data_IF_713926555343
#
_entry.id   IF_713926555343
#
_cell.length_a   1.000
_cell.length_b   1.000
_cell.length_c   1.000
_cell.angle_alpha   90.00
_cell.angle_beta   90.00
_cell.angle_gamma   90.00
#
_symmetry.space_group_name_H-M   'P 1'
#
loop_
_entity.id
_entity.type
_entity.pdbx_description
1 polymer ?
#
# COMPACT_ATOMS: atom_id res chain seq x y z
N UNK A 1 -70.68 -5.23 -56.66
CA UNK A 1 -69.31 -5.66 -55.90
C UNK A 1 -68.64 -4.43 -55.25
N UNK A 2 -69.27 -4.70 -53.97
CA UNK A 2 -68.89 -3.38 -52.68
C UNK A 2 -67.64 -3.81 -52.06
N UNK A 3 -66.95 -2.46 -52.05
CA UNK A 3 -65.26 -2.78 -51.59
C UNK A 3 -65.92 -2.04 -50.03
N UNK A 4 -66.27 -2.78 -48.88
CA UNK A 4 -66.19 -1.98 -47.47
C UNK A 4 -64.59 -2.54 -46.82
N UNK A 5 -64.56 -1.00 -46.54
CA UNK A 5 -63.35 -0.14 -45.81
C UNK A 5 -63.95 -0.31 -44.61
N UNK A 6 -63.24 -1.16 -43.82
CA UNK A 6 -63.50 -1.05 -42.28
C UNK A 6 -62.20 -0.20 -41.58
N UNK A 7 -62.52 0.74 -40.64
CA UNK A 7 -61.59 1.96 -40.27
C UNK A 7 -61.68 1.69 -39.29
N UNK A 8 -60.31 0.95 -38.45
CA UNK A 8 -60.07 0.56 -36.86
C UNK A 8 -59.78 2.33 -36.37
N UNK A 9 -60.09 2.40 -35.46
CA UNK A 9 -60.34 4.10 -34.53
C UNK A 9 -59.75 3.59 -33.38
N UNK A 10 -57.86 3.46 -34.10
CA UNK A 10 -57.31 3.79 -32.28
C UNK A 10 -57.54 4.32 -31.66
N UNK A 11 -57.92 4.55 -30.36
CA UNK A 11 -58.15 5.23 -29.02
C UNK A 11 -56.80 5.50 -27.77
N UNK A 12 -56.24 6.70 -28.44
CA UNK A 12 -54.85 6.93 -27.56
C UNK A 12 -55.42 7.03 -26.33
N UNK A 13 -54.89 6.21 -25.30
CA UNK A 13 -55.22 6.46 -23.89
C UNK A 13 -54.08 7.69 -23.56
N UNK A 14 -54.52 8.45 -22.94
CA UNK A 14 -52.89 9.35 -22.29
C UNK A 14 -52.17 8.82 -21.22
N UNK A 15 -51.08 8.28 -21.56
CA UNK A 15 -50.15 7.96 -20.38
C UNK A 15 -50.43 8.85 -19.00
N UNK A 16 -50.46 9.29 -18.30
CA UNK A 16 -50.48 10.35 -17.23
C UNK A 16 -49.03 9.78 -16.22
N UNK A 17 -47.80 10.36 -16.86
CA UNK A 17 -47.13 10.26 -15.86
C UNK A 17 -47.26 10.85 -14.37
N UNK A 18 -47.50 9.92 -14.15
CA UNK A 18 -47.00 10.25 -12.41
C UNK A 18 -46.08 10.21 -11.71
N UNK A 19 -45.49 11.88 -11.69
CA UNK A 19 -44.02 12.19 -11.50
C UNK A 19 -43.93 12.20 -9.68
N UNK A 20 -44.08 11.18 -9.36
CA UNK A 20 -44.12 11.15 -7.92
C UNK A 20 -42.70 12.11 -7.25
N UNK A 21 -43.48 13.19 -6.76
CA UNK A 21 -42.94 14.30 -5.71
C UNK A 21 -41.90 13.17 -5.06
N UNK A 22 -40.82 12.72 -5.14
CA UNK A 22 -39.62 12.61 -3.68
C UNK A 22 -39.38 13.65 -3.65
N UNK A 23 -40.13 13.42 -1.94
CA UNK A 23 -39.31 14.48 -0.83
C UNK A 23 -37.98 14.43 -1.16
N UNK A 24 -37.58 15.75 -0.23
CA UNK A 24 -35.91 15.77 -0.49
C UNK A 24 -35.23 14.32 0.36
N UNK A 25 -33.79 14.00 -0.43
CA UNK A 25 -33.40 12.78 0.26
C UNK A 25 -33.14 13.01 1.87
N UNK A 26 -33.66 11.78 2.56
CA UNK A 26 -33.15 12.32 3.99
C UNK A 26 -31.95 12.16 4.38
N UNK A 27 -31.46 13.26 5.43
CA UNK A 27 -30.03 14.16 5.67
C UNK A 27 -29.47 12.78 6.15
N UNK A 28 -28.02 12.59 6.02
CA UNK A 28 -27.04 11.31 6.70
C UNK A 28 -27.14 11.85 7.82
N UNK A 29 -26.56 10.23 8.56
CA UNK A 29 -26.56 9.88 9.62
C UNK A 29 -25.58 8.94 10.07
N UNK A 30 -24.55 9.00 11.12
CA UNK A 30 -23.87 8.56 11.71
C UNK A 30 -23.82 7.00 11.88
N UNK A 31 -24.88 6.05 11.91
CA UNK A 31 -24.47 4.95 12.02
C UNK A 31 -25.14 4.51 10.27
N UNK A 32 -26.37 4.97 9.69
CA UNK A 32 -26.63 4.76 7.96
C UNK A 32 -25.19 4.97 7.62
N UNK A 33 -24.76 6.03 7.27
CA UNK A 33 -24.39 6.63 6.23
C UNK A 33 -22.70 7.32 6.14
N UNK A 34 -22.67 7.60 7.53
CA UNK A 34 -21.03 8.39 8.20
C UNK A 34 -20.31 6.65 8.81
N UNK A 35 -20.14 6.16 9.53
CA UNK A 35 -19.96 5.41 10.25
C UNK A 35 -18.97 4.15 9.24
N UNK A 36 -20.25 3.15 8.20
CA UNK A 36 -19.59 2.70 7.52
C UNK A 36 -18.51 3.26 6.75
N UNK A 37 -18.77 4.70 6.23
CA UNK A 37 -17.58 5.35 5.16
C UNK A 37 -16.02 5.14 6.22
N UNK A 38 -16.20 5.85 7.42
CA UNK A 38 -15.21 5.90 8.38
C UNK A 38 -14.49 4.49 8.96
N UNK A 39 -15.34 3.44 8.55
CA UNK A 39 -14.72 2.47 8.52
C UNK A 39 -14.07 1.82 7.48
N UNK A 40 -14.34 2.04 6.69
CA UNK A 40 -13.52 1.90 5.54
C UNK A 40 -12.04 2.60 5.18
N UNK A 41 -12.60 3.91 5.26
CA UNK A 41 -11.43 4.79 5.03
C UNK A 41 -10.31 5.13 6.29
N UNK A 42 -10.88 4.69 7.25
CA UNK A 42 -10.02 5.24 8.70
C UNK A 42 -9.82 4.28 9.63
N UNK A 43 -10.49 2.95 10.02
CA UNK A 43 -10.91 2.26 10.70
C UNK A 43 -9.46 1.57 10.09
N UNK A 44 -8.66 1.25 9.56
CA UNK A 44 -7.41 0.85 9.44
C UNK A 44 -6.27 1.19 10.49
N UNK A 45 -6.15 2.70 10.43
CA UNK A 45 -5.05 2.93 11.60
C UNK A 45 -6.02 3.76 12.67
N UNK A 46 -6.87 4.79 12.62
CA UNK A 46 -7.88 4.97 13.65
C UNK A 46 -8.91 4.00 14.80
N UNK A 47 -8.41 3.19 14.64
CA UNK A 47 -9.05 2.01 16.08
C UNK A 47 -8.16 1.89 16.67
N UNK A 48 -8.88 1.65 18.04
CA UNK A 48 -8.59 1.38 19.78
C UNK A 48 -7.33 0.32 19.31
N UNK A 49 -5.98 0.99 19.86
CA UNK A 49 -4.70 0.01 20.08
C UNK A 49 -3.83 0.01 18.62
N UNK A 50 -4.46 0.87 17.42
CA UNK A 50 -3.55 0.96 16.16
C UNK A 50 -2.82 2.17 16.33
N UNK A 51 -2.01 2.62 15.07
CA UNK A 51 -1.10 3.38 15.18
C UNK A 51 -1.58 5.07 15.34
N UNK A 52 -2.60 5.30 15.00
CA UNK A 52 -3.87 6.39 14.87
C UNK A 52 -3.93 6.86 16.47
N UNK A 53 -3.13 8.42 16.49
CA UNK A 53 -3.47 8.92 17.72
C UNK A 53 -4.52 9.01 18.42
N UNK A 54 -5.79 8.28 17.65
CA UNK A 54 -6.94 8.54 18.42
C UNK A 54 -8.46 7.45 17.54
N UNK A 55 -8.92 7.26 18.11
CA UNK A 55 -10.05 6.14 17.39
C UNK A 55 -11.03 6.92 16.93
N UNK A 56 -11.39 6.66 15.72
CA UNK A 56 -12.88 7.01 14.91
C UNK A 56 -13.84 5.96 14.63
N UNK A 57 -14.08 5.21 16.02
CA UNK A 57 -14.99 3.67 15.63
C UNK A 57 -16.32 4.09 16.35
N UNK A 58 -16.59 5.44 17.31
CA UNK A 58 -17.74 5.83 17.34
C UNK A 58 -18.37 7.34 17.04
N UNK A 59 -19.77 7.83 16.93
CA UNK A 59 -19.86 9.32 16.84
C UNK A 59 -18.98 10.21 18.11
N UNK A 60 -19.19 9.52 18.95
CA UNK A 60 -18.63 10.39 20.26
C UNK A 60 -17.08 10.32 19.91
N UNK A 61 -16.15 9.37 19.94
CA UNK A 61 -14.58 9.92 19.38
C UNK A 61 -14.80 10.22 18.25
N UNK A 62 -15.81 10.75 16.87
CA UNK A 62 -15.61 11.56 16.33
C UNK A 62 -15.75 13.10 15.98
N UNK A 63 -16.84 13.25 17.14
CA UNK A 63 -17.31 14.37 17.56
C UNK A 63 -16.17 15.14 18.16
N UNK A 64 -15.61 14.19 18.98
CA UNK A 64 -14.25 15.21 19.79
C UNK A 64 -13.26 16.08 19.55
N UNK A 65 -12.88 15.09 17.17
CA UNK A 65 -12.32 15.54 16.66
C UNK A 65 -12.53 15.65 15.34
N UNK A 66 -13.99 16.67 15.52
CA UNK A 66 -14.58 16.45 14.57
C UNK A 66 -13.86 18.31 13.26
N UNK A 67 -13.53 19.17 14.24
CA UNK A 67 -12.83 20.38 13.30
C UNK A 67 -11.49 19.36 12.29
N UNK A 68 -10.95 18.76 13.54
CA UNK A 68 -9.43 17.86 13.15
C UNK A 68 -10.18 17.57 11.89
N UNK A 69 -10.75 16.21 11.90
CA UNK A 69 -11.09 15.65 10.89
C UNK A 69 -11.45 15.83 9.62
N UNK A 70 -13.00 16.98 10.01
CA UNK A 70 -13.15 18.27 8.31
C UNK A 70 -11.75 18.78 7.60
N UNK A 71 -11.23 19.44 8.81
CA UNK A 71 -9.53 19.89 8.10
C UNK A 71 -8.69 18.83 7.28
N UNK A 72 -9.08 17.96 8.00
CA UNK A 72 -7.86 16.55 7.49
C UNK A 72 -8.29 15.95 5.90
N UNK A 73 -9.89 15.86 6.07
CA UNK A 73 -10.28 15.27 4.62
C UNK A 73 -10.54 16.44 3.81
N UNK A 74 -10.72 17.56 4.21
CA UNK A 74 -10.98 18.70 3.01
C UNK A 74 -9.79 19.04 2.20
N UNK A 75 -8.53 18.89 2.95
CA UNK A 75 -7.10 18.67 2.80
C UNK A 75 -6.44 17.86 2.06
N UNK A 76 -7.20 17.15 1.61
CA UNK A 76 -6.55 15.49 1.46
C UNK A 76 -5.28 15.12 1.93
N UNK A 77 -5.26 15.48 3.51
CA UNK A 77 -4.32 14.46 4.14
C UNK A 77 -4.57 13.34 4.74
N UNK A 78 -5.83 13.01 4.92
CA UNK A 78 -6.40 11.81 5.37
C UNK A 78 -7.38 11.44 4.12
N UNK A 79 -7.32 10.20 4.27
CA UNK A 79 -6.86 9.18 4.39
C UNK A 79 -5.67 9.62 3.79
N UNK A 80 -4.35 8.81 4.35
CA UNK A 80 -2.93 9.22 3.59
C UNK A 80 -2.74 8.40 2.25
N UNK A 81 -2.77 9.23 1.28
CA UNK A 81 -3.17 8.62 -0.17
C UNK A 81 -2.51 9.78 -1.34
N UNK A 82 -1.18 9.45 -1.04
CA UNK A 82 -0.30 11.03 -2.30
C UNK A 82 -0.26 10.59 -3.72
N UNK A 83 -0.80 9.52 -3.78
CA UNK A 83 -0.84 8.89 -5.88
C UNK A 83 -2.12 9.32 -6.42
N UNK A 84 -1.71 9.86 -7.57
CA UNK A 84 -2.47 10.72 -8.38
C UNK A 84 -3.63 10.01 -8.70
N UNK A 85 -4.87 10.08 -8.83
CA UNK A 85 -6.35 9.63 -9.08
C UNK A 85 -6.26 9.33 -10.66
N UNK A 86 -5.78 9.81 -11.67
CA UNK A 86 -6.19 10.16 -12.93
C UNK A 86 -4.88 9.53 -13.41
N UNK A 87 -3.81 8.46 -12.57
CA UNK A 87 -2.43 8.28 -13.00
C UNK A 87 -2.93 6.53 -13.75
N UNK A 88 -3.51 5.75 -12.51
CA UNK A 88 -3.72 4.60 -12.71
C UNK A 88 -5.14 4.05 -11.93
N UNK A 89 -5.52 3.44 -11.87
CA UNK A 89 -6.11 2.64 -10.57
C UNK A 89 -5.60 1.44 -9.93
N UNK A 90 -5.95 2.02 -8.75
CA UNK A 90 -5.64 0.90 -7.51
C UNK A 90 -6.59 0.07 -6.83
N UNK A 91 -6.17 -0.49 -6.69
CA UNK A 91 -6.80 -1.94 -5.64
C UNK A 91 -6.58 -2.64 -4.38
N UNK A 92 -6.62 -2.04 -3.46
CA UNK A 92 -7.70 -1.39 -2.71
C UNK A 92 -7.53 0.28 -2.94
N UNK A 93 -8.24 0.95 -3.26
CA UNK A 93 -8.02 2.52 -3.41
C UNK A 93 -8.37 2.77 -1.97
N UNK A 94 -7.35 3.26 -1.23
CA UNK A 94 -7.47 4.03 -0.09
C UNK A 94 -7.95 5.66 0.33
N UNK A 95 -7.93 6.45 -1.29
CA UNK A 95 -8.60 7.68 -1.42
C UNK A 95 -9.94 8.04 -1.23
N UNK A 96 -10.06 8.93 -0.88
CA UNK A 96 -11.45 9.32 -0.64
C UNK A 96 -12.25 10.18 -1.53
N UNK A 97 -13.05 10.08 -2.40
CA UNK A 97 -13.90 10.60 -3.58
C UNK A 97 -14.55 12.38 -3.40
N UNK A 98 -14.75 13.33 -3.98
CA UNK A 98 -14.91 14.67 -3.22
C UNK A 98 -16.60 14.10 -3.09
N UNK A 99 -17.42 13.38 -3.34
CA UNK A 99 -18.96 13.16 -2.79
C UNK A 99 -18.27 12.68 -1.18
N UNK A 100 -17.73 11.55 -0.80
CA UNK A 100 -17.27 11.16 0.35
C UNK A 100 -16.99 11.97 1.01
N UNK A 101 -16.27 13.00 0.60
CA UNK A 101 -15.26 14.25 1.89
C UNK A 101 -16.87 15.36 2.05
N UNK A 102 -17.68 15.02 0.63
CA UNK A 102 -18.73 16.23 1.22
C UNK A 102 -19.80 15.44 2.00
N UNK A 103 -20.13 14.40 1.76
CA UNK A 103 -20.64 13.73 2.79
C UNK A 103 -20.84 13.83 4.09
N UNK A 104 -19.24 13.81 4.68
CA UNK A 104 -18.42 14.03 6.25
C UNK A 104 -18.93 15.49 5.94
N UNK A 105 -18.44 16.18 5.46
CA UNK A 105 -18.71 17.68 5.61
C UNK A 105 -19.62 18.23 5.88
N UNK A 106 -20.65 17.84 4.81
CA UNK A 106 -21.97 18.25 5.30
C UNK A 106 -22.80 17.88 6.61
N UNK A 107 -22.80 16.68 6.64
CA UNK A 107 -23.05 15.55 7.96
C UNK A 107 -22.53 16.68 9.43
N UNK A 108 -21.19 16.83 9.33
CA UNK A 108 -20.70 17.88 10.22
C UNK A 108 -21.45 19.16 10.61
N UNK A 109 -21.42 19.87 9.63
CA UNK A 109 -22.44 21.50 9.24
C UNK A 109 -23.70 21.16 9.31
N UNK A 110 -24.62 20.01 9.15
CA UNK A 110 -25.60 19.94 9.49
C UNK A 110 -26.18 19.09 10.92
N UNK A 111 -25.31 19.35 11.94
CA UNK A 111 -25.53 19.37 13.04
C UNK A 111 -25.14 17.42 13.73
N UNK A 112 -24.15 16.66 12.90
CA UNK A 112 -24.06 15.57 13.14
C UNK A 112 -24.64 14.35 13.93
N UNK A 113 -25.76 14.90 13.31
CA UNK A 113 -27.00 13.92 13.34
C UNK A 113 -26.53 11.99 13.76
N UNK A 114 -26.78 11.36 14.84
CA UNK A 114 -26.74 9.93 15.42
C UNK A 114 -27.06 9.28 14.60
N UNK A 115 -28.17 9.36 14.41
CA UNK A 115 -29.51 8.44 13.57
C UNK A 115 -29.62 7.30 14.61
N UNK A 116 -30.41 5.84 14.03
CA UNK A 116 -30.44 4.49 14.84
C UNK A 116 -29.37 4.10 14.51
N UNK A 117 -29.07 3.06 15.65
CA UNK A 117 -28.32 2.38 15.52
C UNK A 117 -28.41 0.92 15.07
N UNK A 118 -29.36 0.69 15.05
CA UNK A 118 -30.17 -0.54 13.31
C UNK A 118 -29.62 -0.04 12.42
N UNK A 119 -29.47 0.99 11.81
CA UNK A 119 -28.97 1.22 10.86
C UNK A 119 -27.50 1.15 10.34
N UNK A 120 -26.85 0.62 11.20
CA UNK A 120 -25.83 0.90 11.01
C UNK A 120 -25.37 -0.95 10.50
N UNK A 121 -24.61 -1.09 9.50
CA UNK A 121 -24.57 -2.08 8.25
C UNK A 121 -22.79 -2.43 8.65
N UNK A 122 -22.43 -2.63 9.23
CA UNK A 122 -20.95 -3.07 9.43
C UNK A 122 -20.49 -3.50 7.84
N UNK A 123 -19.34 -2.79 7.29
CA UNK A 123 -18.62 -3.27 6.45
C UNK A 123 -18.04 -4.88 6.54
N UNK A 124 -18.22 -5.39 5.73
CA UNK A 124 -17.14 -6.74 6.16
C UNK A 124 -16.03 -6.38 5.97
N UNK A 125 -15.30 -6.53 7.70
CA UNK A 125 -14.19 -6.17 7.65
C UNK A 125 -13.28 -6.42 6.80
N UNK A 126 -11.33 -5.85 6.73
CA UNK A 126 -10.83 -6.39 5.75
C UNK A 126 -10.62 -7.87 6.16
N UNK A 127 -10.87 -9.10 5.62
CA UNK A 127 -10.24 -10.34 5.42
C UNK A 127 -9.16 -10.31 5.32
N UNK A 128 -7.94 -10.85 6.39
CA UNK A 128 -6.92 -11.14 5.84
C UNK A 128 -6.89 -11.91 4.59
N UNK A 129 -5.78 -10.70 3.76
CA UNK A 129 -6.15 -11.46 2.36
C UNK A 129 -5.39 -12.69 2.15
N UNK A 130 -4.72 -13.62 2.73
CA UNK A 130 -3.95 -14.73 2.67
C UNK A 130 -5.22 -15.77 2.51
N UNK A 131 -5.18 -16.63 1.12
CA UNK A 131 -6.22 -17.55 1.53
C UNK A 131 -6.43 -18.52 2.02
N UNK A 132 -5.10 -18.47 2.30
CA UNK A 132 -4.32 -19.55 3.72
C UNK A 132 -2.90 -19.43 3.75
N UNK A 133 -2.43 -19.89 5.16
CA UNK A 133 -1.29 -19.87 5.84
C UNK A 133 -0.89 -21.28 6.17
N UNK A 134 0.21 -20.85 5.11
CA UNK A 134 1.01 -22.74 4.93
C UNK A 134 2.43 -22.44 5.84
N UNK A 135 2.67 -21.37 6.24
CA UNK A 135 4.09 -21.11 7.21
C UNK A 135 3.70 -19.83 8.09
N UNK A 136 4.21 -20.08 9.57
CA UNK A 136 4.13 -18.76 10.53
C UNK A 136 5.58 -18.74 11.01
N UNK A 137 6.25 -17.77 10.94
CA UNK A 137 7.55 -17.44 11.40
C UNK A 137 7.18 -16.45 12.45
N UNK A 138 7.54 -16.53 13.81
CA UNK A 138 7.58 -15.70 14.77
C UNK A 138 8.99 -15.25 14.88
N UNK A 139 8.86 -14.04 15.26
CA UNK A 139 9.96 -13.60 15.99
C UNK A 139 10.84 -14.23 17.10
N UNK A 140 12.22 -14.34 17.69
CA UNK A 140 12.57 -15.47 18.20
C UNK A 140 12.59 -14.64 19.51
N UNK A 141 11.92 -13.98 19.76
CA UNK A 141 11.96 -13.38 21.55
C UNK A 141 11.28 -11.87 20.94
N UNK A 142 10.50 -11.65 22.32
CA UNK A 142 10.27 -10.58 22.28
C UNK A 142 11.39 -9.29 22.86
N UNK A 143 10.85 -8.22 21.73
CA UNK A 143 11.80 -6.97 21.33
C UNK A 143 11.33 -5.53 21.94
N UNK A 144 11.99 -4.99 22.55
CA UNK A 144 11.11 -3.29 23.54
C UNK A 144 12.14 -2.32 22.18
N UNK A 145 11.63 -1.42 21.74
CA UNK A 145 12.04 -0.50 21.13
C UNK A 145 12.98 0.53 22.16
N UNK A 146 13.95 0.63 22.00
CA UNK A 146 14.75 1.27 23.17
C UNK A 146 15.27 2.88 22.60
N UNK A 147 14.82 3.25 21.15
CA UNK A 147 14.66 4.29 20.87
C UNK A 147 13.68 5.19 20.81
N UNK A 148 13.05 6.51 21.05
CA UNK A 148 11.81 7.30 21.08
C UNK A 148 11.89 8.24 20.08
N UNK A 149 11.26 9.04 19.42
CA UNK A 149 10.09 8.12 19.16
C UNK A 149 10.41 7.16 18.01
N UNK A 150 11.13 7.18 17.30
CA UNK A 150 11.83 6.05 16.12
C UNK A 150 12.88 4.78 16.38
N UNK A 151 13.04 3.80 16.23
CA UNK A 151 13.87 2.63 16.73
C UNK A 151 13.69 1.68 15.05
N UNK A 152 15.07 1.81 14.39
CA UNK A 152 14.96 0.89 13.46
C UNK A 152 15.64 0.11 13.82
N UNK A 153 14.50 -1.69 13.40
CA UNK A 153 15.53 -2.53 14.15
C UNK A 153 15.34 -3.82 13.14
N UNK A 154 16.48 -4.44 12.62
CA UNK A 154 16.79 -5.64 12.14
C UNK A 154 16.75 -7.26 12.78
N UNK A 155 15.84 -7.95 12.33
CA UNK A 155 16.26 -9.77 12.56
C UNK A 155 16.32 -10.38 11.26
N UNK A 156 17.06 -11.85 12.16
CA UNK A 156 16.68 -12.79 10.98
C UNK A 156 16.40 -13.43 11.70
N UNK A 157 15.38 -14.83 10.81
CA UNK A 157 14.17 -15.68 10.96
C UNK A 157 14.78 -17.04 10.55
N UNK A 158 14.66 -17.96 10.79
CA UNK A 158 15.07 -19.32 10.01
C UNK A 158 13.97 -19.67 9.70
N UNK A 159 14.51 -20.14 7.94
CA UNK A 159 13.73 -20.77 6.73
C UNK A 159 13.62 -22.49 6.98
N UNK A 160 12.46 -22.54 7.43
CA UNK A 160 12.41 -24.15 7.96
C UNK A 160 12.33 -25.07 6.76
N UNK A 161 12.09 -24.75 5.34
CA UNK A 161 11.92 -25.59 4.76
C UNK A 161 12.77 -26.50 4.21
N UNK A 162 13.36 -27.87 3.85
CA UNK A 162 13.91 -28.78 3.24
C UNK A 162 14.41 -28.79 2.12
N UNK A 163 13.36 -28.29 1.20
CA UNK A 163 13.28 -28.28 -0.11
C UNK A 163 13.02 -27.02 -0.49
N UNK A 164 12.97 -26.31 -1.71
CA UNK A 164 12.34 -25.39 -2.77
C UNK A 164 11.42 -24.95 -2.72
N UNK A 165 10.44 -23.79 -1.99
CA UNK A 165 9.35 -23.55 -2.10
C UNK A 165 9.24 -22.08 -3.17
N UNK A 166 8.02 -21.81 -3.15
CA UNK A 166 7.27 -20.49 -3.66
C UNK A 166 6.61 -19.96 -2.65
N UNK A 167 7.12 -18.67 -2.34
CA UNK A 167 6.33 -17.66 -1.71
C UNK A 167 5.11 -17.31 -2.45
N UNK A 168 3.89 -17.56 -2.00
CA UNK A 168 3.06 -17.55 -3.10
C UNK A 168 1.67 -16.36 -2.52
N UNK A 169 2.52 -15.04 -0.84
CA UNK A 169 1.61 -14.68 -0.72
C UNK A 169 2.30 -14.50 0.58
N UNK A 170 2.46 -13.17 1.22
CA UNK A 170 2.44 -12.67 2.66
C UNK A 170 1.28 -12.04 3.26
N UNK A 171 1.72 -12.24 4.92
CA UNK A 171 1.27 -10.99 5.80
C UNK A 171 1.74 -11.06 6.94
N UNK A 172 2.26 -9.36 7.51
CA UNK A 172 2.79 -9.34 8.81
C UNK A 172 1.64 -9.21 10.12
N UNK A 173 1.94 -9.73 10.65
CA UNK A 173 1.18 -9.57 12.15
C UNK A 173 1.80 -8.93 13.20
N UNK A 174 1.58 -7.41 13.39
CA UNK A 174 1.85 -6.84 14.42
C UNK A 174 1.92 -7.78 16.08
N UNK A 175 2.70 -8.18 16.66
CA UNK A 175 2.20 -7.90 18.20
C UNK A 175 1.87 -6.88 18.88
N UNK A 176 2.63 -5.76 18.18
CA UNK A 176 2.15 -4.33 18.90
C UNK A 176 1.86 -3.50 17.81
N UNK A 177 0.72 -3.45 17.22
CA UNK A 177 0.36 -3.01 15.82
C UNK A 177 0.15 -1.03 16.11
N UNK A 178 0.13 -0.91 17.77
CA UNK A 178 0.48 0.67 17.56
C UNK A 178 1.94 1.35 17.33
N UNK A 179 2.85 0.34 17.35
CA UNK A 179 4.28 0.45 17.34
C UNK A 179 5.19 0.26 16.02
N UNK A 180 4.10 -0.48 15.15
CA UNK A 180 4.70 -1.11 14.20
C UNK A 180 4.68 -0.02 12.61
N UNK A 181 5.22 0.64 12.82
CA UNK A 181 5.31 2.14 11.39
C UNK A 181 5.21 1.78 9.66
N UNK A 182 6.27 0.87 9.83
CA UNK A 182 6.03 -0.30 8.97
C UNK A 182 7.33 -0.98 8.60
N UNK A 183 7.30 -2.03 7.83
CA UNK A 183 8.01 -3.47 8.07
C UNK A 183 8.63 -3.87 6.82
N UNK A 184 9.87 -3.90 6.27
CA UNK A 184 10.51 -4.81 5.39
C UNK A 184 10.80 -6.23 5.07
N UNK A 185 10.07 -7.00 4.23
CA UNK A 185 10.54 -8.57 4.40
C UNK A 185 10.92 -8.59 3.19
N UNK A 186 12.32 -9.43 3.13
CA UNK A 186 12.95 -10.47 2.32
C UNK A 186 13.40 -11.37 2.76
N UNK A 187 14.20 -12.35 1.73
CA UNK A 187 14.59 -13.53 1.84
C UNK A 187 16.00 -13.35 1.66
N UNK A 188 16.87 -14.05 1.76
CA UNK A 188 18.05 -14.15 2.55
C UNK A 188 18.70 -15.28 1.37
N UNK A 189 19.77 -15.97 0.71
CA UNK A 189 19.71 -16.56 -0.34
C UNK A 189 20.78 -17.72 0.58
N UNK A 190 20.80 -18.90 0.25
CA UNK A 190 21.50 -19.56 1.20
C UNK A 190 23.40 -19.46 1.52
N UNK A 191 23.49 -18.64 -0.03
CA UNK A 191 25.20 -18.37 -0.06
C UNK A 191 25.47 -17.24 0.83
N UNK A 192 24.33 -16.45 1.56
CA UNK A 192 24.84 -15.33 2.68
C UNK A 192 23.79 -15.44 3.77
N UNK A 193 23.14 -16.45 3.82
CA UNK A 193 22.67 -16.63 5.08
C UNK A 193 23.47 -17.09 6.57
N UNK A 194 24.93 -17.65 6.70
CA UNK A 194 25.42 -17.29 7.25
C UNK A 194 26.05 -15.94 7.56
N UNK A 195 26.66 -14.59 6.54
CA UNK A 195 26.54 -13.43 7.01
C UNK A 195 25.61 -12.54 7.84
N UNK A 196 24.23 -13.18 7.35
CA UNK A 196 22.82 -11.93 8.05
C UNK A 196 22.75 -12.81 9.42
N UNK A 197 22.69 -14.16 9.55
CA UNK A 197 22.82 -14.48 11.37
C UNK A 197 24.12 -14.32 11.91
N UNK A 198 25.15 -13.84 11.44
CA UNK A 198 26.09 -13.77 12.40
C UNK A 198 25.54 -12.08 13.09
N UNK A 199 24.94 -11.12 12.51
CA UNK A 199 24.43 -9.73 12.57
C UNK A 199 23.26 -9.71 13.63
N UNK A 200 22.55 -10.86 13.73
CA UNK A 200 21.41 -11.76 14.94
C UNK A 200 21.85 -12.74 15.18
N UNK A 201 22.43 -13.32 16.04
CA UNK A 201 23.45 -14.92 16.10
C UNK A 201 22.27 -15.07 17.60
N UNK A 202 21.20 -14.73 17.97
CA UNK A 202 20.75 -14.45 19.03
C UNK A 202 19.10 -14.64 19.17
N UNK A 203 18.73 -13.69 17.85
CA UNK A 203 17.11 -13.01 17.61
C UNK A 203 17.03 -12.18 18.89
N UNK A 204 18.05 -10.80 19.14
CA UNK A 204 17.99 -9.84 19.50
C UNK A 204 17.91 -8.88 18.58
N UNK A 205 18.08 -9.07 17.45
CA UNK A 205 18.04 -7.94 16.61
C UNK A 205 19.29 -6.66 16.67
N UNK A 206 19.50 -6.26 15.90
CA UNK A 206 20.57 -5.27 15.75
C UNK A 206 19.90 -3.89 15.17
N UNK A 207 20.53 -2.66 15.21
CA UNK A 207 20.00 -1.36 14.92
C UNK A 207 20.38 -1.30 13.09
N UNK A 208 19.93 -1.54 12.33
CA UNK A 208 20.12 -1.10 10.81
C UNK A 208 18.75 0.03 9.91
N UNK A 209 19.39 0.82 9.06
CA UNK A 209 18.56 1.67 8.77
C UNK A 209 18.15 1.48 7.24
N UNK A 210 19.28 0.66 6.78
CA UNK A 210 18.47 0.59 5.24
C UNK A 210 18.13 -1.29 4.94
N UNK A 211 17.06 -1.67 4.24
CA UNK A 211 17.48 -3.33 4.27
C UNK A 211 18.51 -3.83 3.21
N UNK A 212 18.95 -4.68 3.41
CA UNK A 212 20.01 -5.36 1.95
C UNK A 212 19.28 -5.61 0.71
N UNK A 213 19.14 -4.59 0.12
CA UNK A 213 17.77 -4.68 -1.28
C UNK A 213 19.08 -5.21 -2.06
N UNK A 214 20.19 -5.45 -2.04
CA UNK A 214 21.23 -5.45 -3.08
C UNK A 214 21.65 -7.21 -3.04
N UNK A 215 21.16 -7.47 -1.92
CA UNK A 215 22.18 -8.72 -1.22
C UNK A 215 20.86 -10.40 -0.87
N UNK A 216 19.64 -9.51 -0.86
CA UNK A 216 18.16 -10.24 -0.25
C UNK A 216 17.59 -10.15 -1.73
N UNK A 217 16.05 -10.94 -1.69
CA UNK A 217 15.12 -10.54 -2.65
C UNK A 217 13.89 -10.16 -1.74
N UNK A 218 13.21 -9.16 -2.20
CA UNK A 218 11.86 -8.70 -1.74
C UNK A 218 11.39 -9.27 -1.53
N UNK A 219 10.26 -9.77 -0.51
CA UNK A 219 8.61 -10.44 -0.42
C UNK A 219 7.55 -9.31 -0.55
N UNK A 220 7.52 -8.10 0.80
CA UNK A 220 6.95 -7.22 0.64
C UNK A 220 7.44 -6.49 1.87
N UNK A 221 6.01 -5.41 1.61
CA UNK A 221 6.62 -4.53 2.86
C UNK A 221 5.16 -4.31 3.44
N UNK A 222 5.14 -4.01 4.79
CA UNK A 222 3.86 -3.81 5.85
C UNK A 222 3.58 -2.30 5.80
N UNK A 223 2.59 -1.87 6.23
CA UNK A 223 2.83 -0.66 6.39
C UNK A 223 1.01 -0.77 7.07
N UNK A 224 0.63 0.27 8.36
CA UNK A 224 -0.79 0.13 9.14
C UNK A 224 -1.45 -0.19 8.22
N UNK A 225 -2.94 -1.09 8.47
CA UNK A 225 -3.69 -0.79 7.85
C UNK A 225 -3.58 -2.05 6.87
N UNK A 226 -2.41 -2.32 6.53
CA UNK A 226 -2.33 -3.79 5.30
C UNK A 226 -2.54 -5.15 5.91
N UNK A 227 -3.15 -5.93 5.06
CA UNK A 227 -3.69 -6.91 5.49
C UNK A 227 -3.10 -8.41 4.98
N UNK A 228 -2.17 -8.14 4.22
CA UNK A 228 -1.37 -9.50 3.46
C UNK A 228 -1.82 -9.48 2.35
N UNK A 229 -1.21 -9.65 1.59
CA UNK A 229 -1.72 -10.07 0.35
C UNK A 229 -1.55 -11.28 -0.49
N UNK A 230 -2.37 -12.24 -0.98
CA UNK A 230 -1.78 -13.51 -2.20
C UNK A 230 -1.16 -12.53 -3.16
N UNK A 231 -0.03 -13.36 -3.77
CA UNK A 231 0.24 -12.74 -5.21
C UNK A 231 -0.37 -13.27 -6.51
N UNK A 232 -0.79 -12.53 -7.35
CA UNK A 232 -1.48 -12.49 -8.40
C UNK A 232 -1.35 -13.91 -9.30
N UNK A 233 -1.81 -14.57 -10.16
CA UNK A 233 -1.99 -15.23 -11.16
C UNK A 233 -1.24 -16.38 -10.94
N UNK A 234 -1.19 -16.83 -9.55
CA UNK A 234 -0.61 -18.35 -8.88
C UNK A 234 1.27 -17.88 -9.21
N UNK A 235 1.74 -16.36 -9.33
CA UNK A 235 2.88 -16.39 -9.60
C UNK A 235 3.56 -16.44 -7.49
N UNK A 236 4.98 -16.54 -7.77
CA UNK A 236 5.72 -16.75 -6.32
C UNK A 236 6.95 -16.27 -6.52
N UNK A 237 7.67 -16.34 -4.99
CA UNK A 237 8.98 -16.22 -5.22
C UNK A 237 9.70 -17.70 -4.79
N UNK A 238 10.30 -17.54 -5.00
CA UNK A 238 11.51 -18.90 -5.00
C UNK A 238 12.24 -18.94 -4.29
N UNK A 239 11.94 -19.65 -3.04
CA UNK A 239 13.07 -19.55 -1.63
C UNK A 239 13.69 -21.06 -1.86
N UNK A 240 15.20 -21.17 -1.69
CA UNK A 240 16.06 -22.17 -1.80
C UNK A 240 16.40 -23.10 -0.17
N UNK A 241 16.39 -24.37 0.38
CA UNK A 241 16.58 -24.35 1.54
C UNK A 241 17.49 -23.97 1.76
N UNK A 242 18.02 -23.70 3.41
CA UNK A 242 18.75 -22.97 4.21
C UNK A 242 19.14 -21.04 3.51
N UNK A 243 17.57 -20.73 3.26
CA UNK A 243 17.78 -19.15 3.40
C UNK A 243 17.58 -18.59 3.95
N UNK A 244 17.56 -17.58 4.71
CA UNK A 244 17.00 -16.73 5.87
C UNK A 244 15.98 -15.99 5.22
N UNK A 245 14.99 -15.64 6.43
CA UNK A 245 14.19 -14.07 6.47
C UNK A 245 14.77 -13.28 6.92
N UNK A 246 15.11 -11.70 6.12
CA UNK A 246 15.16 -10.89 6.94
C UNK A 246 14.06 -9.75 7.14
N UNK A 247 14.09 -8.96 8.15
CA UNK A 247 13.17 -8.94 8.92
C UNK A 247 13.72 -7.15 9.52
N UNK A 248 13.53 -5.78 8.60
CA UNK A 248 13.30 -4.69 8.97
C UNK A 248 12.63 -4.08 9.69
N UNK A 249 12.30 -3.92 10.80
CA UNK A 249 10.80 -3.05 11.50
C UNK A 249 11.57 -1.40 12.07
N UNK A 250 10.59 -0.39 11.31
CA UNK A 250 10.52 0.80 11.92
C UNK A 250 9.13 0.72 13.09
N UNK A 251 9.72 0.85 14.17
CA UNK A 251 8.75 1.22 15.18
C UNK A 251 9.25 2.23 15.50
N UNK A 252 7.70 3.12 15.76
CA UNK A 252 7.17 4.17 16.29
C UNK A 252 6.60 4.24 17.50
N UNK A 253 6.77 5.21 18.86
CA UNK A 253 6.70 4.63 20.08
C UNK A 253 5.58 5.74 20.44
N UNK A 254 5.39 6.78 20.02
CA UNK A 254 4.51 7.91 19.71
C UNK A 254 3.15 7.56 19.92
N UNK A 255 2.49 6.97 19.49
CA UNK A 255 0.84 6.24 19.67
C UNK A 255 0.77 5.29 21.50
N UNK A 256 1.88 5.02 21.95
CA UNK A 256 2.02 4.19 22.87
C UNK A 256 1.90 4.73 23.90
N UNK A 257 2.43 6.00 24.53
CA UNK A 257 2.89 6.55 25.99
C UNK A 257 4.11 5.29 26.22
N UNK A 258 5.04 4.95 25.56
CA UNK A 258 6.26 4.37 25.42
C UNK A 258 6.37 3.01 24.58
N UNK A 259 7.31 2.98 25.10
CA UNK A 259 7.97 1.11 24.17
C UNK A 259 7.66 0.13 25.06
N UNK A 260 6.84 -0.65 24.26
CA UNK A 260 6.17 -1.72 24.82
C UNK A 260 6.82 -3.59 23.92
N UNK A 261 7.00 -4.57 24.86
CA UNK A 261 7.46 -5.68 24.10
C UNK A 261 6.45 -6.23 22.87
N UNK A 262 7.11 -6.19 21.87
CA UNK A 262 6.98 -6.42 20.15
C UNK A 262 7.06 -7.75 20.29
N UNK A 263 6.26 -8.67 20.01
CA UNK A 263 6.49 -10.09 18.79
C UNK A 263 5.96 -10.76 17.82
N UNK A 264 5.86 -9.78 17.13
CA UNK A 264 5.38 -9.38 15.75
C UNK A 264 5.69 -11.17 14.94
N UNK A 265 4.90 -11.79 14.35
CA UNK A 265 5.24 -12.89 13.45
C UNK A 265 4.60 -12.54 11.51
N UNK A 266 5.71 -13.11 10.99
CA UNK A 266 5.27 -13.46 9.20
C UNK A 266 4.47 -14.77 8.97
N UNK A 267 3.47 -14.78 8.54
CA UNK A 267 2.82 -15.62 7.89
C UNK A 267 2.80 -15.40 6.28
N UNK A 268 2.63 -16.89 5.76
CA UNK A 268 3.32 -17.24 3.76
C UNK A 268 2.44 -18.10 3.80
N UNK A 269 1.78 -17.67 2.73
CA UNK A 269 1.23 -18.94 1.57
C UNK A 269 2.45 -19.14 0.86
N UNK A 270 2.57 -21.19 0.58
CA UNK A 270 3.69 -21.47 0.10
C UNK A 270 2.99 -22.56 -1.08
N UNK A 271 3.67 -22.52 -2.09
CA UNK A 271 3.80 -23.75 -2.80
C UNK A 271 4.42 -24.30 -3.36
N UNK A 272 4.52 -25.46 -4.14
CA UNK A 272 5.46 -26.31 -4.58
C UNK A 272 6.22 -25.77 -5.92
N UNK A 273 5.29 -25.15 -6.80
CA UNK A 273 5.19 -24.60 -8.11
C UNK A 273 4.45 -23.29 -8.01
N UNK A 274 4.99 -22.66 -8.80
CA UNK A 274 4.71 -21.00 -8.74
C UNK A 274 4.80 -20.53 -10.52
N UNK A 275 4.53 -19.47 -11.21
CA UNK A 275 4.68 -18.69 -12.12
C UNK A 275 6.05 -17.77 -11.24
N UNK A 276 6.88 -17.58 -11.86
CA UNK A 276 8.13 -16.44 -11.35
C UNK A 276 7.44 -15.35 -10.93
N UNK A 277 7.74 -14.95 -9.85
CA UNK A 277 7.23 -13.17 -9.19
C UNK A 277 8.50 -12.84 -9.00
N UNK A 278 8.56 -11.60 -8.98
CA UNK A 278 10.01 -10.73 -8.74
C UNK A 278 9.43 -9.47 -7.49
N UNK A 279 10.09 -8.89 -7.03
CA UNK A 279 9.87 -7.52 -6.29
C UNK A 279 11.37 -6.89 -6.53
N UNK A 280 11.56 -6.02 -7.41
CA UNK A 280 12.63 -5.31 -7.85
C UNK A 280 12.88 -3.99 -7.60
N UNK A 281 13.81 -3.62 -7.09
CA UNK A 281 14.34 -2.09 -7.12
C UNK A 281 14.42 -1.61 -8.23
N UNK A 282 14.14 -0.90 -8.82
CA UNK A 282 14.24 -0.31 -10.23
C UNK A 282 15.23 1.22 -9.47
N UNK A 283 16.57 1.13 -10.17
CA UNK A 283 17.34 2.61 -9.93
C UNK A 283 18.19 2.20 -10.77
N UNK A 284 19.44 3.10 -10.92
CA UNK A 284 20.63 2.88 -11.38
C UNK A 284 21.59 3.02 -10.27
N UNK A 285 22.10 1.45 -10.58
CA UNK A 285 23.71 1.46 -9.35
C UNK A 285 24.01 1.86 -8.54
N UNK A 286 24.51 2.85 -9.71
CA UNK A 286 25.33 3.85 -8.91
C UNK A 286 25.20 4.97 -8.36
N UNK A 287 23.76 4.97 -8.48
CA UNK A 287 23.09 5.75 -6.98
C UNK A 287 23.21 4.72 -5.98
N UNK A 288 22.76 3.86 -5.37
CA UNK A 288 23.33 2.95 -4.76
C UNK A 288 24.48 2.28 -4.21
N UNK A 289 25.16 2.67 -5.19
CA UNK A 289 26.78 2.02 -4.41
C UNK A 289 27.79 3.47 -4.62
N UNK A 290 27.79 4.39 -5.13
CA UNK A 290 28.59 5.21 -5.91
C UNK A 290 28.08 6.74 -5.39
N UNK A 291 27.30 6.57 -5.03
CA UNK A 291 27.02 8.23 -3.90
C UNK A 291 26.59 8.94 -5.54
N UNK A 292 26.62 8.49 -6.53
CA UNK A 292 26.19 9.58 -7.75
C UNK A 292 24.94 10.29 -7.77
N UNK A 293 23.77 10.24 -7.03
CA UNK A 293 22.83 10.59 -6.95
C UNK A 293 23.36 11.99 -6.01
N UNK A 294 23.57 12.98 -6.73
CA UNK A 294 24.20 14.68 -5.49
C UNK A 294 22.67 15.60 -6.01
N UNK A 295 22.62 15.66 -4.61
CA UNK A 295 21.50 16.37 -4.21
C UNK A 295 21.68 17.52 -3.81
N UNK A 296 22.20 18.59 -4.37
CA UNK A 296 22.84 20.13 -3.74
C UNK A 296 22.29 20.55 -2.60
N UNK A 297 22.82 21.39 -1.81
CA UNK A 297 22.06 21.64 -1.11
C UNK A 297 21.59 23.37 -0.99
N UNK A 298 20.60 24.06 -0.67
CA UNK A 298 20.24 25.06 -1.30
C UNK A 298 19.28 24.86 -2.39
N UNK A 299 19.36 23.91 -3.10
CA UNK A 299 18.91 23.81 -4.47
C UNK A 299 17.26 23.52 -4.39
N UNK A 300 16.51 24.57 -5.43
CA UNK A 300 15.00 23.68 -5.54
C UNK A 300 15.05 22.68 -6.59
N UNK A 301 14.13 21.76 -6.58
CA UNK A 301 13.52 21.16 -7.69
C UNK A 301 14.77 20.02 -8.30
N UNK A 302 15.38 19.38 -8.01
CA UNK A 302 16.48 18.72 -8.02
C UNK A 302 16.29 17.22 -8.52
N UNK A 303 16.62 17.30 -9.91
CA UNK A 303 15.59 16.08 -10.69
C UNK A 303 16.65 15.06 -10.75
N UNK A 304 16.47 13.82 -10.26
CA UNK A 304 16.67 12.65 -10.98
C UNK A 304 16.27 11.38 -12.14
N UNK A 305 16.77 11.11 -12.99
CA UNK A 305 15.66 10.07 -13.27
C UNK A 305 16.53 8.95 -14.01
N UNK A 306 15.74 7.73 -13.73
CA UNK A 306 16.20 6.47 -14.48
C UNK A 306 15.28 5.89 -15.29
N UNK A 307 16.01 5.70 -16.51
CA UNK A 307 14.92 4.88 -17.60
C UNK A 307 15.84 3.72 -18.38
N UNK A 308 14.83 2.65 -18.34
CA UNK A 308 15.94 1.12 -18.34
C UNK A 308 14.48 0.54 -19.41
N UNK A 309 14.89 -0.36 -20.27
CA UNK A 309 14.01 -1.65 -20.63
C UNK A 309 14.25 -2.49 -19.59
N UNK A 310 13.36 -3.27 -18.72
CA UNK A 310 13.10 -4.46 -17.96
C UNK A 310 13.76 -5.74 -18.66
N UNK A 311 13.08 -6.03 -19.70
CA UNK A 311 12.87 -7.04 -20.11
C UNK A 311 14.18 -7.53 -20.58
N UNK A 312 14.99 -6.72 -21.06
CA UNK A 312 16.77 -6.88 -21.29
C UNK A 312 17.61 -7.71 -19.91
N UNK A 313 17.11 -7.34 -18.94
CA UNK A 313 18.03 -7.54 -18.08
C UNK A 313 17.09 -8.06 -16.42
N UNK A 314 16.26 -8.56 -16.94
CA UNK A 314 15.33 -8.82 -15.57
C UNK A 314 15.78 -10.54 -15.05
N UNK A 315 16.42 -11.55 -16.21
CA UNK A 315 17.59 -12.20 -15.79
C UNK A 315 18.33 -12.69 -14.57
N UNK A 316 18.96 -11.05 -14.47
CA UNK A 316 20.24 -10.84 -13.85
C UNK A 316 19.52 -10.70 -12.09
N UNK A 317 18.25 -10.14 -12.12
CA UNK A 317 17.60 -10.43 -10.62
C UNK A 317 17.20 -11.71 -10.49
N UNK A 318 16.27 -12.22 -11.49
CA UNK A 318 15.77 -13.75 -11.16
C UNK A 318 15.78 -14.33 -12.55
N UNK A 319 16.78 -15.29 -11.96
CA UNK A 319 16.94 -16.42 -13.48
C UNK A 319 16.28 -17.11 -13.52
N UNK A 320 14.78 -17.18 -12.97
CA UNK A 320 13.82 -18.28 -13.49
C UNK A 320 12.81 -17.04 -14.24
N UNK A 321 13.41 -15.97 -14.64
CA UNK A 321 12.99 -14.99 -16.04
C UNK A 321 13.70 -15.42 -16.88
N UNK A 322 13.14 -14.88 -18.34
CA UNK A 322 13.91 -14.97 -19.73
C UNK A 322 14.00 -13.58 -19.85
N UNK A 323 15.16 -13.23 -20.56
CA UNK A 323 15.25 -11.50 -20.63
C UNK A 323 14.55 -11.76 -23.20
N UNK A 324 14.01 -10.65 -22.76
CA UNK A 324 13.28 -10.53 -24.42
C UNK A 324 12.27 -10.65 -23.88
N UNK A 325 11.37 -11.27 -22.93
CA UNK A 325 9.79 -11.65 -23.19
C UNK A 325 8.78 -10.46 -22.25
N UNK A 326 7.48 -10.03 -22.52
CA UNK A 326 6.82 -9.09 -21.53
C UNK A 326 6.91 -9.30 -20.47
N UNK A 327 6.86 -8.61 -19.42
CA UNK A 327 6.85 -8.94 -18.08
C UNK A 327 5.10 -7.73 -17.43
N UNK A 328 4.70 -8.35 -16.46
CA UNK A 328 3.57 -7.33 -16.17
C UNK A 328 4.20 -6.98 -14.89
N UNK A 329 3.58 -5.77 -14.31
CA UNK A 329 3.70 -5.04 -13.50
C UNK A 329 2.27 -5.27 -12.99
N UNK A 330 2.48 -5.80 -11.50
CA UNK A 330 1.16 -5.88 -10.93
C UNK A 330 0.80 -4.52 -9.43
N UNK A 331 1.88 -3.96 -8.61
CA UNK A 331 1.86 -3.31 -7.68
C UNK A 331 3.62 -2.74 -8.15
N UNK A 332 3.35 -1.10 -7.10
CA UNK A 332 4.41 -0.23 -7.53
C UNK A 332 4.90 0.27 -6.10
N UNK A 333 5.86 0.74 -5.56
CA UNK A 333 6.32 1.15 -4.36
C UNK A 333 7.11 2.56 -4.89
N UNK A 334 7.14 3.90 -4.45
CA UNK A 334 7.80 4.83 -4.70
C UNK A 334 8.27 4.59 -3.27
N UNK A 335 10.16 4.90 -3.29
CA UNK A 335 10.66 5.04 -2.24
C UNK A 335 11.69 6.37 -2.47
N UNK A 336 11.38 7.33 -1.38
CA UNK A 336 12.92 8.77 -0.98
C UNK A 336 12.67 8.66 0.27
N UNK A 337 13.63 9.53 0.61
CA UNK A 337 13.92 9.57 1.93
C UNK A 337 13.08 11.54 2.19
N UNK A 338 13.37 12.05 3.31
CA UNK A 338 12.38 13.19 4.10
C UNK A 338 12.41 14.14 2.75
N UNK A 339 13.82 14.38 2.09
CA UNK A 339 13.70 15.76 1.33
C UNK A 339 13.36 15.56 -0.12
N UNK A 340 12.80 14.32 -0.34
CA UNK A 340 11.79 14.20 -1.40
C UNK A 340 10.62 15.15 -1.72
N UNK A 341 9.93 15.48 -2.56
CA UNK A 341 8.92 16.79 -3.21
C UNK A 341 7.79 15.57 -3.93
N UNK A 342 8.47 14.95 -5.19
CA UNK A 342 7.40 14.19 -5.82
C UNK A 342 8.10 13.07 -6.48
N UNK A 343 7.38 12.49 -7.14
CA UNK A 343 8.38 11.17 -7.90
C UNK A 343 6.86 10.91 -8.61
N UNK A 344 7.08 10.23 -10.12
CA UNK A 344 6.53 9.64 -11.36
C UNK A 344 7.55 8.31 -11.42
N UNK A 345 6.49 7.15 -11.61
CA UNK A 345 6.84 6.05 -12.60
C UNK A 345 6.05 5.96 -13.90
N UNK A 346 6.22 5.36 -14.98
CA UNK A 346 5.87 5.72 -15.99
C UNK A 346 6.49 4.56 -17.01
N UNK A 347 5.75 3.85 -18.22
CA UNK A 347 6.08 2.89 -19.14
C UNK A 347 6.24 3.81 -20.35
N UNK A 348 6.75 4.43 -20.76
CA UNK A 348 7.49 5.07 -22.39
C UNK A 348 7.33 3.40 -23.69
N UNK A 349 6.16 3.82 -24.14
CA UNK A 349 6.04 2.80 -24.86
C UNK A 349 6.97 3.11 -26.35
N UNK A 350 7.30 1.99 -27.03
CA UNK A 350 7.78 2.04 -28.20
C UNK A 350 7.46 3.00 -29.39
N UNK A 351 6.42 2.90 -29.40
CA UNK A 351 5.29 4.24 -30.35
C UNK A 351 5.43 5.67 -29.95
N UNK A 352 6.31 5.92 -28.80
CA UNK A 352 6.51 7.05 -28.23
C UNK A 352 5.79 7.87 -27.28
N UNK A 353 4.33 6.88 -26.80
CA UNK A 353 3.09 6.87 -26.28
C UNK A 353 3.72 6.87 -24.53
N UNK A 354 3.37 7.54 -23.56
CA UNK A 354 3.67 7.05 -22.36
C UNK A 354 2.49 6.67 -21.76
N UNK A 355 2.38 5.80 -20.65
CA UNK A 355 1.43 5.29 -19.90
C UNK A 355 1.94 5.09 -18.32
N UNK A 356 1.20 6.42 -17.41
CA UNK A 356 1.54 6.49 -16.19
C UNK A 356 1.06 5.28 -15.64
N UNK A 357 1.62 4.85 -14.32
CA UNK A 357 2.00 3.63 -13.46
C UNK A 357 1.74 4.16 -12.39
N UNK A 358 2.46 5.13 -11.73
CA UNK A 358 2.38 5.77 -10.07
C UNK A 358 2.87 6.97 -10.43
N UNK A 359 1.90 8.02 -9.83
CA UNK A 359 2.39 9.42 -9.76
C UNK A 359 2.32 10.34 -8.76
N UNK A 360 3.40 10.43 -7.72
CA UNK A 360 3.01 11.34 -6.36
C UNK A 360 3.04 12.46 -6.52
N UNK A 361 2.46 13.17 -6.78
CA UNK A 361 2.58 14.91 -6.89
C UNK A 361 3.40 15.59 -5.75
N UNK A 362 3.00 15.18 -4.53
CA UNK A 362 3.71 15.90 -3.65
C UNK A 362 4.12 14.14 -2.60
N UNK A 363 5.12 14.23 -2.49
CA UNK A 363 5.85 13.39 -1.39
C UNK A 363 5.42 13.72 0.03
N UNK A 364 5.75 12.61 0.61
CA UNK A 364 5.14 12.69 2.35
C UNK A 364 6.09 11.18 2.35
N UNK A 365 6.90 11.63 3.38
CA UNK A 365 8.27 10.46 4.11
C UNK A 365 7.47 9.56 4.56
N UNK A 366 5.87 9.77 5.74
CA UNK A 366 5.53 9.08 6.76
C UNK A 366 4.44 7.69 5.95
N UNK A 367 4.25 8.32 4.28
CA UNK A 367 3.39 8.00 4.02
C UNK A 367 4.07 7.03 2.15
N UNK A 368 4.89 6.08 2.23
CA UNK A 368 5.43 5.19 1.60
C UNK A 368 4.86 3.87 1.34
N UNK A 369 3.22 3.80 0.78
CA UNK A 369 2.20 3.07 0.36
C UNK A 369 2.71 2.39 -0.69
N UNK A 370 2.52 0.97 -0.79
CA UNK A 370 2.71 0.35 -1.76
C UNK A 370 0.81 0.34 -2.48
N UNK A 371 1.22 0.69 -3.84
CA UNK A 371 0.07 0.50 -5.05
C UNK A 371 0.09 -0.74 -5.34
N UNK A 372 -1.69 -1.62 -5.32
CA UNK A 372 -1.42 -2.62 -6.26
C UNK A 372 -2.53 -2.00 -7.67
N UNK A 373 -2.01 -2.34 -8.61
CA UNK A 373 -2.77 -2.10 -10.32
C UNK A 373 -3.88 -2.77 -10.54
N UNK A 374 -5.02 -2.32 -10.32
CA UNK A 374 -6.55 -2.80 -10.22
C UNK A 374 -6.29 -4.02 -11.53
N UNK A 375 -5.46 -2.77 -12.64
CA UNK A 375 -5.33 -3.84 -14.04
C UNK A 375 -3.67 -3.90 -14.07
N UNK A 376 -3.21 -5.34 -14.61
CA UNK A 376 -1.60 -5.15 -14.78
C UNK A 376 -1.41 -4.40 -15.61
N UNK A 377 -0.18 -3.99 -15.59
CA UNK A 377 0.30 -2.76 -16.80
C UNK A 377 1.66 -4.25 -17.37
N UNK A 378 1.53 -4.12 -18.56
CA UNK A 378 2.83 -4.88 -19.23
C UNK A 378 3.41 -4.08 -20.19
N UNK A 379 4.58 -4.57 -19.75
CA UNK A 379 5.73 -4.10 -20.25
C UNK A 379 6.46 -4.98 -21.37
N UNK A 380 6.77 -4.72 -22.80
CA UNK A 380 6.79 -5.36 -23.99
C UNK A 380 8.60 -5.07 -24.23
N UNK A 381 9.17 -5.63 -24.70
CA UNK A 381 10.62 -5.42 -25.58
C UNK A 381 10.33 -4.69 -25.89
N UNK A 382 11.79 -3.49 -25.49
CA UNK A 382 11.83 -2.19 -26.33
C UNK A 382 10.86 -1.19 -25.77
N UNK A 383 9.62 -1.45 -24.49
CA UNK A 383 9.19 -0.50 -24.20
C UNK A 383 10.52 0.03 -23.14
N UNK A 384 10.27 1.22 -22.32
CA UNK A 384 11.02 1.74 -21.33
C UNK A 384 10.02 1.95 -19.85
N UNK A 385 10.41 1.53 -18.47
CA UNK A 385 9.96 1.98 -17.54
C UNK A 385 10.79 3.37 -17.07
N UNK A 386 10.40 4.41 -16.97
CA UNK A 386 10.89 6.17 -16.61
C UNK A 386 10.33 5.51 -15.12
N UNK A 387 11.70 6.29 -14.02
CA UNK A 387 11.69 6.66 -12.89
C UNK A 387 12.06 8.24 -12.70
N UNK A 388 11.11 8.98 -12.40
CA UNK A 388 11.79 10.39 -11.65
C UNK A 388 11.23 10.74 -10.21
N UNK A 389 12.25 10.91 -9.89
CA UNK A 389 12.43 11.60 -8.52
C UNK A 389 12.62 13.06 -8.51
N UNK A 390 12.19 13.69 -7.75
CA UNK A 390 12.59 15.23 -7.06
C UNK A 390 12.54 15.69 -5.75
N UNK A 391 13.70 16.13 -5.46
CA UNK A 391 14.17 16.50 -4.19
C UNK A 391 14.16 18.23 -4.37
N UNK A 392 13.89 19.18 -2.90
CA UNK A 392 13.89 20.04 -2.10
C UNK A 392 14.85 20.76 -1.40
N UNK A 393 16.06 20.89 -1.37
CA UNK A 393 16.53 21.21 -0.52
C UNK A 393 16.56 22.91 -0.04
N UNK A 394 16.16 23.65 -0.49
CA UNK A 394 15.84 25.08 -0.36
C UNK A 394 15.79 25.73 0.66
N UNK A 395 15.42 25.03 1.26
CA UNK A 395 14.47 25.27 3.43
C UNK A 395 15.94 24.27 4.20
N UNK A 396 16.64 23.75 3.62
CA UNK A 396 17.78 23.77 4.26
C UNK A 396 18.42 24.36 5.34
N UNK A 397 18.43 24.98 6.64
CA UNK A 397 19.09 25.73 7.47
C UNK A 397 19.90 24.06 8.55
N UNK A 398 20.81 23.93 8.10
CA UNK A 398 22.00 23.15 8.89
C UNK A 398 22.53 24.17 9.61
#
# INVERSE_FOLDING_TARGET
>A
MGIVTNRSVFALAPLALLSACQGPPPKPTWHRDIAPLVQEKCGGCHTAGSIGPFALTTHAEVMAVAESVKAAITSRRMPPWPARRDCAEYAPDGSMTDEQIALITGWLEDGAMEGDPRDFKALEGPKTSLSRVDLTLPMVKPYTPKKAPDDYRCFVLDWPETEAKYITGFNLVPGVNAMIHHADVLYVPPEKAAEFRANDPNGDGWECYNPPILEGYWIGTFVPGSLGMDFPENSGLKVQPGSKVFIQFHYNTAATNGARPDLSRLELSLADKAKPGLVVALAKVAWLRERAMRIPAFERDVVHRYEEDPTRIISVFNREFVDGLPLKAYATIIHMHEMGSKATFEIMRKDGTTECVNDIPKWEFHWQLPYSLKTPKTVYPGDQVAIECHWDLSLIHI
#
